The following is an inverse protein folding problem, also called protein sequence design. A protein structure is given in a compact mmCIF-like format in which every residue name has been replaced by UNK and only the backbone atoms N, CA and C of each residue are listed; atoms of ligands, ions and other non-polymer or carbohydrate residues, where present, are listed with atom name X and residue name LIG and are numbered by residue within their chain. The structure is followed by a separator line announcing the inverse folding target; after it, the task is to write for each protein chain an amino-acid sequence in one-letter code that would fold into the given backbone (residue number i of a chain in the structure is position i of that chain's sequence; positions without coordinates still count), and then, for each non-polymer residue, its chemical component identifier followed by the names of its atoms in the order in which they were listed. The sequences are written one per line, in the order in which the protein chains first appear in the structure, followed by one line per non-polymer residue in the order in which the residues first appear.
data_IF_896327763463
#
_entry.id   IF_896327763463
#
_cell.length_a   1.000
_cell.length_b   1.000
_cell.length_c   1.000
_cell.angle_alpha   90.00
_cell.angle_beta   90.00
_cell.angle_gamma   90.00
#
_symmetry.space_group_name_H-M   'P 1'
#
loop_
_entity.id
_entity.type
_entity.pdbx_description
1 polymer ?
#
# COMPACT_ATOMS: atom_id res chain seq x y z
N UNK A 1 20.47 4.21 -13.65
CA UNK A 1 20.50 2.72 -12.78
C UNK A 1 20.73 3.48 -11.68
N UNK A 2 19.40 3.85 -10.56
CA UNK A 2 19.40 3.95 -9.24
C UNK A 2 20.95 3.44 -8.42
N UNK A 3 21.00 4.18 -7.03
CA UNK A 3 21.81 3.94 -6.12
C UNK A 3 20.96 2.27 -5.55
N UNK A 4 20.02 2.27 -5.73
CA UNK A 4 19.67 1.31 -4.66
C UNK A 4 19.80 -0.32 -6.10
N UNK A 5 19.52 0.44 -6.85
CA UNK A 5 19.55 -0.94 -8.25
C UNK A 5 21.57 -1.39 -8.30
N UNK A 6 22.45 -0.35 -8.21
CA UNK A 6 23.71 -1.01 -7.65
C UNK A 6 23.98 -1.68 -6.54
N UNK A 7 23.43 -1.58 -5.10
CA UNK A 7 23.52 -1.94 -4.01
C UNK A 7 22.66 -3.55 -3.56
N UNK A 8 21.44 -3.40 -4.66
CA UNK A 8 20.82 -4.79 -4.88
C UNK A 8 21.60 -5.87 -5.94
N UNK A 9 21.81 -5.48 -6.82
CA UNK A 9 22.95 -6.31 -7.66
C UNK A 9 24.21 -6.69 -6.69
N UNK A 10 24.91 -5.58 -6.35
CA UNK A 10 25.80 -5.96 -5.42
C UNK A 10 26.22 -7.21 -4.60
N UNK A 11 24.50 -6.50 -3.63
CA UNK A 11 24.24 -7.76 -3.06
C UNK A 11 23.88 -9.19 -3.43
N UNK A 12 23.58 -9.39 -4.43
CA UNK A 12 23.17 -10.16 -5.20
C UNK A 12 24.39 -11.64 -5.92
N UNK A 13 25.24 -10.16 -6.38
CA UNK A 13 26.58 -10.88 -7.01
C UNK A 13 27.44 -11.70 -5.96
N UNK A 14 27.36 -10.99 -4.74
CA UNK A 14 27.93 -11.61 -3.38
C UNK A 14 27.12 -12.98 -2.93
N UNK A 15 25.88 -13.24 -2.98
CA UNK A 15 25.00 -13.99 -2.22
C UNK A 15 25.31 -15.18 -3.17
N UNK A 16 25.47 -14.96 -4.63
CA UNK A 16 25.25 -15.67 -6.08
C UNK A 16 27.07 -16.39 -5.97
N UNK A 17 27.59 -15.56 -5.80
CA UNK A 17 29.24 -16.38 -5.83
C UNK A 17 29.64 -17.25 -4.49
N UNK A 18 28.94 -16.86 -3.33
CA UNK A 18 29.22 -17.60 -2.53
C UNK A 18 28.57 -19.06 -2.56
N UNK A 19 27.33 -19.16 -2.93
CA UNK A 19 26.15 -20.12 -2.71
C UNK A 19 26.13 -20.88 -4.20
N UNK A 20 27.23 -20.42 -5.14
CA UNK A 20 27.80 -20.67 -6.55
C UNK A 20 25.65 -20.79 -7.36
N UNK A 21 25.20 -19.99 -7.32
CA UNK A 21 23.81 -20.17 -7.89
C UNK A 21 24.07 -19.61 -9.52
N UNK A 22 22.73 -20.04 -10.30
CA UNK A 22 22.98 -19.38 -11.76
C UNK A 22 22.86 -17.91 -11.85
N UNK A 23 22.64 -17.60 -12.84
CA UNK A 23 22.17 -15.96 -12.94
C UNK A 23 21.37 -16.04 -13.07
N UNK A 24 19.62 -16.69 -13.24
CA UNK A 24 18.26 -16.72 -13.29
C UNK A 24 18.19 -16.31 -11.62
N UNK A 25 18.59 -16.82 -10.86
CA UNK A 25 18.80 -17.00 -9.12
C UNK A 25 19.78 -15.84 -8.63
N UNK A 26 20.48 -15.32 -9.13
CA UNK A 26 21.28 -13.76 -9.19
C UNK A 26 20.28 -12.56 -9.21
N UNK A 27 19.30 -12.54 -10.27
CA UNK A 27 18.48 -11.49 -10.81
C UNK A 27 17.26 -11.51 -9.49
N UNK A 28 17.03 -12.89 -9.58
CA UNK A 28 16.00 -13.00 -8.07
C UNK A 28 16.34 -12.37 -7.07
N UNK A 29 17.24 -12.67 -6.85
CA UNK A 29 18.30 -12.38 -5.51
C UNK A 29 18.12 -10.81 -5.71
N UNK A 30 18.56 -10.30 -6.55
CA UNK A 30 18.63 -8.87 -6.63
C UNK A 30 17.62 -8.17 -6.92
N UNK A 31 16.38 -8.33 -7.59
CA UNK A 31 15.02 -7.97 -7.24
C UNK A 31 14.67 -8.15 -5.50
N UNK A 32 14.76 -9.17 -4.91
CA UNK A 32 14.02 -9.41 -3.79
C UNK A 32 14.99 -8.16 -2.85
N UNK A 33 16.27 -8.13 -3.23
CA UNK A 33 17.24 -7.36 -2.53
C UNK A 33 16.63 -5.62 -2.22
N UNK A 34 16.09 -5.45 -4.07
CA UNK A 34 15.86 -4.13 -4.35
C UNK A 34 14.46 -3.69 -3.44
N UNK A 35 13.66 -4.22 -3.62
CA UNK A 35 12.17 -4.31 -2.82
C UNK A 35 12.58 -4.27 -1.96
N UNK A 36 13.17 -5.22 -0.99
CA UNK A 36 13.17 -4.56 0.66
C UNK A 36 14.04 -3.61 0.93
N UNK A 37 14.97 -3.14 -0.12
CA UNK A 37 15.77 -1.90 0.28
C UNK A 37 14.55 -0.82 0.15
N UNK A 38 13.91 -0.88 -0.91
CA UNK A 38 13.04 0.21 -1.53
C UNK A 38 12.05 0.33 -0.04
N UNK A 39 11.43 -1.04 0.63
CA UNK A 39 10.51 -0.93 1.84
C UNK A 39 10.62 -0.21 2.62
N UNK A 40 12.35 -0.76 3.24
CA UNK A 40 12.65 0.01 4.24
C UNK A 40 12.69 1.55 4.15
N UNK A 41 13.45 2.26 3.22
CA UNK A 41 13.40 3.54 3.08
C UNK A 41 11.80 3.99 3.35
N UNK A 42 10.80 3.51 2.32
CA UNK A 42 9.65 3.97 2.67
C UNK A 42 9.06 4.50 3.97
N UNK A 43 9.35 3.04 4.55
CA UNK A 43 8.77 2.85 5.46
C UNK A 43 9.62 4.13 7.05
N UNK A 44 10.92 4.38 6.44
CA UNK A 44 11.72 5.49 7.07
C UNK A 44 11.44 6.94 6.59
N UNK A 45 10.49 6.93 5.24
CA UNK A 45 10.29 8.26 4.79
C UNK A 45 8.77 8.67 5.36
N UNK A 46 8.05 7.66 5.55
CA UNK A 46 6.59 8.06 6.50
C UNK A 46 7.11 7.97 7.73
N UNK A 47 7.83 7.28 8.40
CA UNK A 47 7.99 7.54 9.97
C UNK A 47 8.64 9.05 10.00
N UNK A 48 9.40 9.51 9.00
CA UNK A 48 10.36 10.58 9.59
C UNK A 48 9.09 11.76 9.57
N UNK A 49 8.56 12.06 8.44
CA UNK A 49 7.64 12.58 7.80
C UNK A 49 6.20 12.61 8.94
N UNK A 50 5.41 11.47 9.17
CA UNK A 50 4.84 11.15 10.58
C UNK A 50 5.33 12.05 11.72
N UNK A 51 6.63 11.77 12.06
CA UNK A 51 6.60 12.47 13.19
C UNK A 51 6.60 14.18 13.26
N UNK A 52 7.60 14.46 11.93
CA UNK A 52 7.29 16.29 11.66
C UNK A 52 5.64 16.43 11.69
N UNK A 53 5.09 16.16 10.94
CA UNK A 53 3.77 16.46 11.32
C UNK A 53 3.13 16.30 12.02
N UNK A 54 3.47 15.35 13.06
CA UNK A 54 2.52 15.13 14.37
C UNK A 54 1.17 13.77 14.24
N UNK A 55 1.79 12.92 13.09
CA UNK A 55 0.75 12.58 12.53
C UNK A 55 1.13 10.90 12.27
N UNK A 56 2.35 10.74 13.15
CA UNK A 56 3.67 8.96 13.07
C UNK A 56 2.56 8.06 13.45
N UNK A 57 1.76 7.96 14.29
CA UNK A 57 1.03 6.47 14.31
C UNK A 57 0.11 6.67 13.41
N UNK A 58 -0.87 7.43 13.20
CA UNK A 58 -1.72 7.21 11.84
C UNK A 58 -1.21 6.69 10.68
N UNK A 59 -0.07 7.88 10.04
CA UNK A 59 0.29 7.84 8.68
C UNK A 59 1.10 6.20 8.53
N UNK A 60 1.62 5.42 10.02
CA UNK A 60 2.48 4.01 9.82
C UNK A 60 1.10 3.00 9.93
N UNK A 61 0.35 3.35 10.68
CA UNK A 61 -1.19 2.50 10.73
C UNK A 61 -1.97 2.03 9.44
N UNK A 62 -1.99 2.92 8.84
CA UNK A 62 -2.99 3.45 7.47
C UNK A 62 -1.42 2.73 6.61
N UNK A 63 -0.09 3.11 6.63
CA UNK A 63 0.33 2.52 4.98
C UNK A 63 0.69 1.05 5.74
N UNK A 64 0.67 0.63 6.84
CA UNK A 64 0.86 -1.18 6.91
C UNK A 64 -0.13 -1.76 6.46
N UNK A 65 -1.42 -0.91 7.03
CA UNK A 65 -3.02 -1.74 6.24
C UNK A 65 -3.07 -1.44 4.98
N UNK A 66 -2.80 -0.44 4.40
CA UNK A 66 -2.01 -0.87 3.07
C UNK A 66 -2.19 -1.67 2.17
N UNK A 67 -0.15 -1.87 2.77
CA UNK A 67 1.00 -2.71 2.31
C UNK A 67 0.71 -4.03 2.69
N UNK A 68 -0.25 -4.46 3.64
CA UNK A 68 -0.36 -5.53 3.76
C UNK A 68 -1.52 -6.06 2.59
N UNK A 69 -2.97 -5.68 2.49
CA UNK A 69 -3.57 -5.85 1.70
C UNK A 69 -3.39 -6.14 -0.10
N UNK A 70 -2.26 -4.67 -0.23
CA UNK A 70 -1.76 -4.51 -1.43
C UNK A 70 -0.52 -6.39 -1.96
N UNK A 71 0.35 -6.48 -1.14
CA UNK A 71 0.29 -8.14 -0.71
C UNK A 71 -0.49 -8.98 -2.07
N UNK A 72 -1.54 -9.25 -1.88
CA UNK A 72 -2.38 -9.81 -2.28
C UNK A 72 -3.38 -9.22 -3.56
N UNK A 73 -3.97 -7.99 -3.29
CA UNK A 73 -4.61 -7.56 -4.46
C UNK A 73 -4.00 -6.76 -5.46
N UNK A 74 -2.49 -6.79 -5.58
CA UNK A 74 -1.78 -5.73 -6.24
C UNK A 74 -2.03 -4.35 -6.45
N UNK A 75 -1.73 -4.05 -7.27
CA UNK A 75 -1.99 -2.37 -7.83
C UNK A 75 -1.31 -1.44 -8.56
N UNK A 76 -1.51 -0.17 -9.01
CA UNK A 76 -0.55 0.67 -9.51
C UNK A 76 0.42 0.72 -8.96
N UNK A 77 1.58 1.06 -9.64
CA UNK A 77 3.30 1.63 -9.37
C UNK A 77 3.86 2.70 -9.80
N UNK A 78 4.42 3.82 -9.18
CA UNK A 78 5.23 4.36 -9.93
C UNK A 78 6.15 3.91 -10.78
N UNK A 79 6.86 4.82 -11.92
CA UNK A 79 7.49 4.13 -12.72
C UNK A 79 8.97 3.82 -12.38
N UNK A 80 9.18 5.08 -11.51
CA UNK A 80 11.06 5.28 -10.56
C UNK A 80 10.29 4.72 -8.81
N UNK A 81 11.03 3.81 -8.40
CA UNK A 81 10.92 3.07 -7.68
C UNK A 81 10.71 4.60 -6.11
N UNK A 82 11.92 5.55 -6.43
CA UNK A 82 11.84 6.73 -5.37
C UNK A 82 10.64 7.41 -5.66
N UNK A 83 10.10 7.63 -6.56
CA UNK A 83 8.54 8.71 -7.00
C UNK A 83 7.87 7.68 -5.95
N UNK A 84 7.67 6.03 -6.20
CA UNK A 84 6.93 5.12 -5.10
C UNK A 84 7.04 5.77 -4.01
N UNK A 85 8.26 6.08 -3.40
CA UNK A 85 8.00 6.22 -2.01
C UNK A 85 7.68 7.47 -1.62
N UNK A 86 8.02 8.58 -2.62
CA UNK A 86 7.99 9.88 -2.26
C UNK A 86 6.53 9.66 -2.18
N UNK A 87 5.54 9.58 -3.13
CA UNK A 87 4.38 9.71 -3.52
C UNK A 87 3.35 9.30 -1.69
N UNK A 88 3.72 7.90 -1.93
CA UNK A 88 3.53 7.14 -0.86
C UNK A 88 3.73 7.39 0.73
N UNK A 89 4.89 8.44 1.04
CA UNK A 89 4.85 8.98 1.96
C UNK A 89 4.10 10.34 2.34
N UNK A 90 3.76 10.87 1.20
CA UNK A 90 2.56 12.17 0.81
C UNK A 90 1.25 12.05 1.06
N UNK A 91 0.72 10.74 0.29
CA UNK A 91 -0.54 10.24 0.47
C UNK A 91 -0.55 9.46 2.05
N UNK A 92 0.21 8.89 2.67
CA UNK A 92 0.10 8.20 3.88
C UNK A 92 0.13 9.68 4.94
N UNK A 93 0.75 10.26 4.98
CA UNK A 93 0.81 11.32 6.26
C UNK A 93 -0.49 12.40 5.56
N UNK A 94 -1.05 12.24 4.76
CA UNK A 94 -2.19 13.38 4.45
C UNK A 94 -3.10 12.30 4.79
N UNK A 95 -3.51 10.97 4.42
CA UNK A 95 -4.51 10.35 5.14
C UNK A 95 -4.33 10.48 7.07
N UNK A 96 -3.29 10.08 7.38
CA UNK A 96 -2.84 10.76 8.43
C UNK A 96 -3.40 12.24 8.99
N UNK A 97 -3.22 12.88 8.71
CA UNK A 97 -3.67 14.53 8.59
C UNK A 97 -5.06 14.36 8.94
N UNK A 98 -5.48 13.58 7.43
CA UNK A 98 -7.14 13.45 7.44
C UNK A 98 -8.20 12.74 8.15
N UNK A 99 -7.22 11.68 9.03
CA UNK A 99 -7.96 10.78 10.26
C UNK A 99 -7.57 11.76 11.34
N UNK A 100 -6.69 12.20 11.85
CA UNK A 100 -6.55 13.44 13.17
C UNK A 100 -7.67 14.38 12.74
N UNK A 101 -7.92 14.79 11.76
CA UNK A 101 -9.00 16.18 11.52
C UNK A 101 -9.85 15.60 11.63
N UNK A 102 -10.97 14.50 11.17
CA UNK A 102 -11.77 13.24 11.48
C UNK A 102 -12.38 13.52 12.82
N UNK A 103 -11.41 13.00 13.52
CA UNK A 103 -11.49 12.31 14.79
C UNK A 103 -11.45 13.44 15.65
N UNK A 104 -11.62 14.62 15.28
CA UNK A 104 -11.63 16.53 16.29
C UNK A 104 -13.16 16.89 15.44
N UNK A 105 -13.48 16.85 14.55
CA UNK A 105 -14.70 17.43 14.22
C UNK A 105 -15.84 16.28 13.70
N UNK A 106 -15.45 14.86 14.04
CA UNK A 106 -16.82 14.37 13.62
C UNK A 106 -17.29 13.88 14.44
N UNK A 107 -18.63 13.43 14.56
CA UNK A 107 -19.23 13.10 15.82
C UNK A 107 -18.98 10.93 15.57
N UNK A 108 -19.16 10.66 16.45
CA UNK A 108 -19.04 9.28 16.64
C UNK A 108 -20.03 8.02 15.49
N UNK A 109 -21.17 8.50 15.54
CA UNK A 109 -22.30 8.06 14.34
C UNK A 109 -22.17 8.20 12.50
N UNK A 110 -21.28 9.30 12.93
CA UNK A 110 -20.95 9.55 11.35
C UNK A 110 -19.93 9.44 11.16
N UNK A 111 -18.61 9.06 11.70
CA UNK A 111 -17.63 8.14 11.87
C UNK A 111 -18.02 6.43 11.50
N UNK A 112 -18.22 5.97 12.13
CA UNK A 112 -19.34 4.49 11.83
C UNK A 112 -19.93 4.42 10.74
N UNK A 113 -20.08 5.14 10.22
CA UNK A 113 -21.28 5.21 8.72
C UNK A 113 -20.42 5.85 7.68
N UNK A 114 -19.22 6.31 7.67
CA UNK A 114 -18.17 6.63 6.60
C UNK A 114 -17.58 5.26 6.88
N UNK A 115 -16.93 4.24 8.18
CA UNK A 115 -16.02 3.29 7.98
C UNK A 115 -17.40 2.47 7.25
N UNK A 116 -18.63 1.98 7.75
CA UNK A 116 -19.02 0.72 6.99
C UNK A 116 -19.34 1.01 5.11
N UNK A 117 -19.25 2.60 4.99
CA UNK A 117 -19.35 2.91 3.48
C UNK A 117 -18.10 2.49 2.41
N UNK A 118 -16.64 2.59 3.78
CA UNK A 118 -15.79 2.60 3.30
C UNK A 118 -15.04 1.12 2.96
N UNK A 119 -16.14 0.13 4.01
CA UNK A 119 -15.99 -1.26 3.87
C UNK A 119 -17.00 -1.64 2.70
N UNK A 120 -17.50 -1.57 2.51
CA UNK A 120 -18.98 -1.76 1.52
C UNK A 120 -18.21 -1.66 0.22
N UNK A 121 -17.39 -0.26 -0.25
CA UNK A 121 -16.78 0.18 -1.07
C UNK A 121 -15.53 -1.06 -1.51
N UNK A 122 -14.45 -1.41 -0.07
CA UNK A 122 -13.50 -2.09 -0.83
C UNK A 122 -13.97 -3.94 -0.60
N UNK A 123 -15.29 -3.85 -0.19
CA UNK A 123 -15.71 -5.50 -0.83
C UNK A 123 -16.18 -5.22 -2.37
N UNK A 124 -16.88 -4.09 -2.55
CA UNK A 124 -17.24 -4.44 -4.13
C UNK A 124 -15.54 -4.38 -4.63
N UNK A 125 -14.91 -3.29 -4.77
CA UNK A 125 -13.48 -3.43 -5.93
C UNK A 125 -12.92 -4.68 -5.14
N UNK A 126 -12.99 -5.31 -4.40
CA UNK A 126 -12.37 -6.20 -4.22
C UNK A 126 -12.91 -7.89 -4.90
N UNK A 127 -13.98 -7.76 -4.87
CA UNK A 127 -14.76 -8.76 -5.71
C UNK A 127 -14.44 -8.71 -7.41
N UNK A 128 -14.45 -7.59 -7.72
CA UNK A 128 -15.17 -7.01 -9.35
C UNK A 128 -13.54 -6.99 -9.66
N UNK A 129 -12.29 -6.17 -9.37
CA UNK A 129 -11.52 -6.15 -9.80
C UNK A 129 -9.88 -6.73 -9.36
N UNK A 130 -9.95 -7.22 -8.18
CA UNK A 130 -9.00 -7.81 -7.35
C UNK A 130 -8.45 -9.80 -8.83
N UNK A 131 -7.55 -9.58 -8.92
CA UNK A 131 -6.10 -8.99 -7.95
C UNK A 131 -6.02 -8.07 -9.62
N UNK A 132 -5.17 -7.12 -9.06
CA UNK A 132 -4.33 -6.46 -10.54
C UNK A 132 -2.88 -6.96 -10.53
N UNK A 133 -2.90 -7.61 -11.77
CA UNK A 133 -1.83 -7.98 -12.25
C UNK A 133 -0.57 -6.41 -12.71
N UNK A 134 0.52 -6.48 -12.19
CA UNK A 134 1.21 -5.22 -12.66
C UNK A 134 2.53 -5.51 -14.41
N UNK A 135 2.79 -4.84 -14.90
CA UNK A 135 3.51 -5.12 -16.27
C UNK A 135 4.69 -6.20 -16.08
N UNK A 136 5.33 -5.83 -14.78
CA UNK A 136 6.22 -6.18 -14.51
C UNK A 136 5.87 -7.84 -13.56
N UNK A 137 5.14 -8.05 -13.85
CA UNK A 137 4.39 -9.02 -13.16
C UNK A 137 3.11 -9.77 -13.28
N UNK A 138 2.97 -10.31 -14.49
CA UNK A 138 1.31 -10.32 -14.72
C UNK A 138 1.26 -11.77 -14.41
N UNK A 139 -0.39 -11.76 -13.82
CA UNK A 139 -0.62 -12.68 -13.28
C UNK A 139 -1.93 -13.80 -14.26
N UNK A 140 -0.71 -14.27 -15.14
CA UNK A 140 -1.00 -15.29 -16.55
C UNK A 140 -1.89 -17.08 -15.78
N UNK A 141 -1.08 -17.19 -14.50
CA UNK A 141 -1.80 -18.30 -13.76
C UNK A 141 -3.05 -18.25 -13.20
N UNK A 142 -4.20 -19.16 -13.52
CA UNK A 142 -5.76 -18.79 -13.21
C UNK A 142 -5.53 -19.34 -11.32
N UNK A 143 -5.07 -20.25 -11.40
CA UNK A 143 -4.79 -20.92 -9.93
C UNK A 143 -4.50 -19.99 -8.57
N UNK A 144 -3.40 -19.18 -9.25
CA UNK A 144 -2.57 -18.14 -8.45
C UNK A 144 -3.43 -17.08 -8.37
N UNK A 145 -4.25 -16.34 -9.51
CA UNK A 145 -5.34 -15.88 -9.37
C UNK A 145 -6.74 -16.14 -8.84
N UNK A 146 -7.30 -16.85 -8.41
CA UNK A 146 -7.76 -17.25 -7.23
C UNK A 146 -7.86 -16.91 -6.17
N UNK A 147 -6.67 -17.94 -6.05
CA UNK A 147 -5.72 -17.97 -4.58
C UNK A 147 -5.33 -16.25 -4.05
N UNK A 148 -4.73 -15.75 -4.70
CA UNK A 148 -4.84 -14.34 -4.38
C UNK A 148 -6.22 -13.16 -4.27
N UNK A 149 -7.06 -13.40 -5.02
CA UNK A 149 -8.46 -13.21 -5.04
C UNK A 149 -9.21 -13.33 -3.31
N UNK A 150 -8.68 -14.87 -3.27
CA UNK A 150 -9.65 -15.36 -1.95
C UNK A 150 -8.79 -14.77 -0.83
N UNK A 151 -7.20 -14.91 -0.86
CA UNK A 151 -6.26 -14.10 0.45
C UNK A 151 -6.96 -12.44 0.45
N UNK A 152 -7.28 -11.60 -0.82
CA UNK A 152 -7.53 -10.16 -0.53
C UNK A 152 -8.78 -10.15 0.48
N UNK A 153 -9.87 -11.35 0.13
CA UNK A 153 -11.03 -11.40 0.86
C UNK A 153 -10.98 -11.93 2.28
N UNK A 154 -10.18 -12.60 2.55
CA UNK A 154 -10.41 -12.97 3.73
C UNK A 154 -9.37 -12.07 4.50
N UNK A 155 -8.33 -11.28 4.15
CA UNK A 155 -7.86 -10.13 4.72
C UNK A 155 -8.63 -8.81 4.87
N UNK A 156 -9.28 -8.76 3.87
CA UNK A 156 -10.36 -7.51 4.15
C UNK A 156 -11.38 -7.73 5.54
N UNK A 157 -12.06 -9.21 5.51
CA UNK A 157 -12.83 -9.72 6.17
C UNK A 157 -12.26 -9.82 8.07
N UNK A 158 -10.81 -10.28 7.93
CA UNK A 158 -10.27 -10.06 9.07
C UNK A 158 -10.08 -8.65 9.66
N UNK A 159 -9.95 -7.38 8.51
CA UNK A 159 -9.94 -6.31 8.61
C UNK A 159 -11.61 -5.47 9.38
N UNK A 160 -11.68 -6.20 8.97
CA UNK A 160 -13.83 -5.49 9.61
C UNK A 160 -14.27 -6.25 10.41
N UNK A 161 -13.45 -7.74 10.79
CA UNK A 161 -13.41 -7.81 12.54
C UNK A 161 -12.71 -7.45 13.06
N UNK A 162 -11.55 -7.13 12.88
CA UNK A 162 -11.03 -5.97 14.33
C UNK A 162 -11.37 -4.63 13.98
N UNK A 163 -12.01 -4.19 13.25
CA UNK A 163 -12.41 -3.10 13.37
C UNK A 163 -13.70 -2.97 14.10
N UNK A 164 -14.85 -3.90 14.01
CA UNK A 164 -15.47 -4.08 15.04
C UNK A 164 -15.56 -4.63 16.29
N UNK A 165 -14.41 -4.98 16.86
CA UNK A 165 -13.83 -5.24 17.86
C UNK A 165 -13.01 -3.86 18.62
N UNK A 166 -12.39 -3.15 17.62
CA UNK A 166 -11.88 -2.05 18.36
C UNK A 166 -12.93 -0.76 18.44
N UNK A 167 -14.11 -0.49 17.88
CA UNK A 167 -15.14 0.08 17.54
C UNK A 167 -15.84 -0.38 18.79
N UNK A 168 -15.94 -1.78 19.55
CA UNK A 168 -16.64 -2.34 20.65
C UNK A 168 -15.72 -1.69 21.55
N UNK A 169 -14.46 -2.14 21.64
CA UNK A 169 -13.63 -1.47 22.51
C UNK A 169 -13.76 0.27 23.18
N UNK A 170 -13.59 1.09 22.24
CA UNK A 170 -14.09 2.15 22.31
C UNK A 170 -15.72 2.55 22.95
N UNK A 171 -16.04 1.77 22.77
CA UNK A 171 -17.94 2.17 23.40
C UNK A 171 -17.78 1.33 24.44
N UNK A 172 -16.63 0.60 25.26
CA UNK A 172 -16.71 0.21 26.71
C UNK A 172 -15.72 0.44 27.43
N UNK A 173 -14.69 1.56 26.60
CA UNK A 173 -13.78 2.02 27.69
C UNK A 173 -13.46 3.53 27.58
N UNK A 174 -14.39 4.08 26.54
CA UNK A 174 -14.27 5.70 26.32
C UNK A 174 -13.26 5.81 25.36
N UNK A 175 -11.53 5.15 25.24
CA UNK A 175 -10.80 5.51 24.97
C UNK A 175 -10.51 5.59 23.57
N UNK A 176 -10.13 6.84 22.80
CA UNK A 176 -9.99 7.26 21.57
C UNK A 176 -9.20 6.73 20.45
N UNK A 177 -8.06 6.18 21.36
CA UNK A 177 -7.29 5.35 20.44
C UNK A 177 -7.71 4.16 19.98
N UNK A 178 -8.75 3.28 20.82
CA UNK A 178 -9.14 2.31 19.57
C UNK A 178 -9.99 2.87 17.93
N UNK A 179 -10.75 3.91 18.47
CA UNK A 179 -11.52 4.51 17.09
C UNK A 179 -10.80 4.99 16.94
N UNK A 180 -9.65 5.99 16.71
CA UNK A 180 -7.97 6.31 15.94
C UNK A 180 -7.83 5.13 15.30
N UNK A 181 -7.23 4.41 15.94
CA UNK A 181 -6.83 2.59 15.38
C UNK A 181 -7.76 2.14 14.48
N UNK A 182 -8.94 2.02 14.25
CA UNK A 182 -9.60 1.61 13.84
C UNK A 182 -10.08 2.34 12.22
N UNK A 183 -10.35 3.76 12.62
CA UNK A 183 -10.63 4.52 11.27
C UNK A 183 -8.74 4.69 10.27
N UNK A 184 -7.89 4.30 11.35
CA UNK A 184 -6.57 4.43 10.57
C UNK A 184 -7.19 3.08 9.52
N UNK A 185 -7.00 1.98 9.99
CA UNK A 185 -7.07 0.55 9.26
C UNK A 185 -7.88 0.76 8.39
N UNK A 186 -9.29 1.39 8.48
CA UNK A 186 -10.52 1.71 7.02
C UNK A 186 -9.97 1.93 6.26
N UNK A 187 -9.24 3.37 6.65
CA UNK A 187 -8.84 4.58 5.69
C UNK A 187 -7.50 3.67 4.78
N UNK A 188 -6.72 2.82 5.30
CA UNK A 188 -5.46 2.57 4.63
C UNK A 188 -5.96 1.32 3.60
N UNK A 189 -7.51 0.15 4.54
CA UNK A 189 -7.60 -0.35 3.11
C UNK A 189 -8.67 0.24 2.07
N UNK A 190 -9.06 1.53 2.52
CA UNK A 190 -9.95 1.87 1.59
C UNK A 190 -8.47 2.34 0.20
N UNK A 191 -7.97 3.12 0.80
CA UNK A 191 -6.65 3.36 -0.04
C UNK A 191 -5.88 2.85 -0.89
N UNK A 192 -5.86 1.39 -0.41
CA UNK A 192 -5.20 0.24 -1.08
C UNK A 192 -6.19 -0.29 -2.60
N UNK A 193 -7.69 0.33 -1.99
CA UNK A 193 -8.74 -0.22 -2.97
C UNK A 193 -8.90 0.25 -3.99
N UNK A 194 -8.52 1.64 -3.88
CA UNK A 194 -8.52 3.26 -4.57
C UNK A 194 -7.72 2.60 -5.69
N UNK A 195 -6.22 2.29 -5.69
CA UNK A 195 -5.21 1.97 -6.54
C UNK A 195 -5.74 1.04 -7.53
N UNK A 196 -7.14 0.03 -7.26
CA UNK A 196 -7.14 -0.96 -8.67
C UNK A 196 -8.31 -0.23 -9.06
N UNK A 197 -8.79 0.60 -8.97
CA UNK A 197 -9.92 1.43 -9.96
C UNK A 197 -8.97 2.59 -11.03
N UNK A 198 -9.66 2.54 -11.32
CA UNK A 198 -9.91 4.23 -12.56
C UNK A 198 -8.51 5.23 -12.08
N UNK A 199 -9.17 5.83 -11.12
CA UNK A 199 -9.21 6.96 -9.90
C UNK A 199 -7.86 6.72 -9.14
N UNK A 200 -6.93 5.67 -8.89
CA UNK A 200 -5.88 5.52 -8.23
C UNK A 200 -4.94 5.04 -9.33
N UNK A 201 -4.95 4.74 -10.39
CA UNK A 201 -4.40 5.11 -11.42
C UNK A 201 -4.14 6.67 -11.98
N UNK A 202 -4.97 7.52 -12.29
CA UNK A 202 -4.96 8.40 -12.08
C UNK A 202 -4.47 9.45 -11.50
N UNK A 203 -4.48 8.97 -10.34
CA UNK A 203 -3.82 10.07 -9.22
C UNK A 203 -1.90 9.44 -9.35
N UNK A 204 -2.03 8.53 -8.78
CA UNK A 204 -0.55 7.83 -9.19
C UNK A 204 0.29 8.37 -10.58
N UNK A 205 -0.13 7.78 -11.33
CA UNK A 205 -0.09 8.58 -12.45
C UNK A 205 0.71 10.13 -12.63
N UNK A 206 -0.35 10.98 -12.24
CA UNK A 206 -0.31 12.45 -12.70
C UNK A 206 0.73 13.33 -11.29
N UNK A 207 0.37 12.04 -9.95
CA UNK A 207 2.01 12.70 -9.40
C UNK A 207 3.30 12.42 -9.77
N UNK A 208 3.09 10.74 -10.42
CA UNK A 208 4.56 10.29 -10.89
C UNK A 208 4.73 11.32 -12.59
N UNK A 209 4.22 11.87 -12.89
CA UNK A 209 4.28 12.69 -14.07
C UNK A 209 5.15 13.95 -13.50
N UNK A 210 4.25 14.19 -12.82
CA UNK A 210 4.81 15.88 -11.91
C UNK A 210 5.80 15.46 -11.38
N UNK A 211 6.98 14.27 -11.00
CA UNK A 211 7.86 14.40 -10.67
C UNK A 211 8.81 13.61 -11.19
N UNK A 212 8.47 13.94 -12.23
CA UNK A 212 9.75 13.82 -13.52
C UNK A 212 9.68 12.29 -14.27
N UNK A 213 8.75 11.38 -14.14
CA UNK A 213 8.14 9.84 -14.09
C UNK A 213 7.93 10.08 -15.94
N UNK A 214 7.43 8.43 -16.63
CA UNK A 214 6.99 8.33 -17.39
C UNK A 214 5.57 7.66 -17.47
N UNK A 215 4.80 8.80 -18.39
CA UNK A 215 3.10 8.44 -18.14
C UNK A 215 3.08 7.14 -19.29
N UNK A 216 2.50 6.25 -18.32
CA UNK A 216 2.19 4.71 -19.12
C UNK A 216 1.53 4.68 -19.99
N UNK A 217 0.79 5.92 -21.04
CA UNK A 217 0.60 5.77 -22.34
C UNK A 217 1.95 5.44 -23.52
N UNK A 218 2.92 7.05 -22.86
CA UNK A 218 4.36 6.29 -23.22
C UNK A 218 5.23 5.49 -23.20
N UNK A 219 5.30 4.19 -22.56
CA UNK A 219 5.38 3.19 -22.46
C UNK A 219 4.62 2.09 -23.18
N UNK A 220 3.49 2.39 -23.66
CA UNK A 220 2.81 1.33 -24.63
C UNK A 220 3.30 1.48 -26.20
N UNK A 221 3.90 2.99 -26.15
CA UNK A 221 4.21 3.64 -27.87
C UNK A 221 5.45 2.87 -28.27
N UNK A 222 6.53 3.00 -26.86
CA UNK A 222 8.05 2.52 -26.72
C UNK A 222 8.35 1.20 -26.83
N UNK A 223 6.89 0.41 -27.19
CA UNK A 223 7.39 -1.10 -27.60
C UNK A 223 6.59 -1.75 -28.53
#
# INVERSE_FOLDING_TARGET
MSWIDKVSKSFASVVSSNLSLGHDQEEVIAYGAFALIQTVLSIFAIAAFGLLLGVFAESMIISFAAAILRKFSGGVHATKPLNCAVIGMIIFCVLGLLVKHLMINIEFVYLIGLMALEFAFVFYVMIKYCPVGSVNKPLKNPDKRKRLKKQSLMFTLSMLAVNIVLTYAYVLTNNINFLTVAVCISTGILWQSITLVSLGHIIIESLDTFMGGTTILNRRANK
#
